data_IF_777198420728
#
_entry.id   IF_777198420728
#
_cell.length_a   1.000
_cell.length_b   1.000
_cell.length_c   1.000
_cell.angle_alpha   90.00
_cell.angle_beta   90.00
_cell.angle_gamma   90.00
#
_symmetry.space_group_name_H-M   'P 1'
#
loop_
_entity.id
_entity.type
_entity.pdbx_description
1 polymer ?
#
# COMPACT_ATOMS: atom_id res chain seq x y z
N UNK A 1 1.50 -11.03 5.42
CA UNK A 1 1.56 -9.25 5.11
C UNK A 1 2.69 -8.79 5.64
N UNK A 2 3.24 -7.56 4.22
CA UNK A 2 4.14 -7.02 4.79
C UNK A 2 3.97 -5.67 4.57
N UNK A 3 4.77 -5.09 5.51
CA UNK A 3 4.58 -3.74 5.94
C UNK A 3 6.02 -3.08 5.07
N UNK A 4 5.92 -2.12 4.42
CA UNK A 4 6.73 -1.43 4.04
C UNK A 4 7.34 0.21 4.35
N UNK A 5 8.11 0.53 5.14
CA UNK A 5 8.42 2.09 5.69
C UNK A 5 9.77 2.59 5.60
N UNK A 6 9.50 3.46 5.81
CA UNK A 6 11.13 4.37 6.09
C UNK A 6 11.55 4.36 7.40
N UNK A 7 10.64 4.05 8.91
CA UNK A 7 10.45 4.29 9.95
C UNK A 7 10.47 5.64 11.01
N UNK A 8 10.84 6.65 9.67
CA UNK A 8 11.16 8.19 10.26
C UNK A 8 11.04 8.03 11.95
N UNK A 9 10.25 7.80 12.75
CA UNK A 9 10.15 7.86 14.18
C UNK A 9 10.64 6.57 15.02
N UNK A 10 11.51 5.60 14.35
CA UNK A 10 11.87 4.65 15.15
C UNK A 10 10.61 4.09 15.61
N UNK A 11 9.10 4.12 15.21
CA UNK A 11 8.01 3.07 16.21
C UNK A 11 7.81 2.23 15.45
N UNK A 12 7.81 2.13 14.43
CA UNK A 12 6.79 0.57 13.40
C UNK A 12 7.00 -0.49 13.89
N UNK A 13 8.71 -0.89 14.40
CA UNK A 13 8.26 -2.22 15.56
C UNK A 13 7.18 -2.39 16.79
N UNK A 14 7.52 -1.27 17.03
CA UNK A 14 6.41 -1.17 18.50
C UNK A 14 5.07 -1.29 17.87
N UNK A 15 4.33 -0.37 17.43
CA UNK A 15 3.05 -0.20 16.43
C UNK A 15 2.33 -1.86 16.01
N UNK A 16 3.52 -2.12 15.53
CA UNK A 16 3.37 -3.69 14.74
C UNK A 16 3.46 -4.68 15.66
N UNK A 17 3.78 -4.93 16.96
CA UNK A 17 3.65 -6.02 17.92
C UNK A 17 3.23 -6.88 18.22
N UNK A 18 2.11 -6.60 17.53
CA UNK A 18 0.71 -7.92 17.71
C UNK A 18 0.08 -7.92 16.76
N UNK A 19 0.83 -7.80 15.36
CA UNK A 19 0.28 -7.94 13.92
C UNK A 19 1.20 -8.81 13.10
N UNK A 20 0.61 -9.95 12.92
CA UNK A 20 1.21 -11.25 12.25
C UNK A 20 1.18 -10.24 10.62
N UNK A 21 2.52 -9.88 10.54
CA UNK A 21 3.29 -9.37 9.59
C UNK A 21 5.01 -9.27 9.37
N UNK A 22 5.69 -9.51 8.31
CA UNK A 22 6.95 -8.91 8.02
C UNK A 22 6.93 -7.22 7.99
N UNK A 23 7.81 -7.34 8.41
CA UNK A 23 8.03 -5.71 8.41
C UNK A 23 9.43 -5.61 8.19
N UNK A 24 9.74 -4.56 6.81
CA UNK A 24 10.91 -4.33 6.31
C UNK A 24 10.79 -2.99 6.53
N UNK A 25 12.21 -2.58 7.36
CA UNK A 25 12.61 -0.98 7.52
C UNK A 25 13.24 -0.41 6.30
N UNK A 26 12.80 0.18 5.48
CA UNK A 26 13.87 0.50 3.92
C UNK A 26 15.20 1.70 4.26
N UNK A 27 16.02 1.71 3.67
CA UNK A 27 17.39 2.27 4.00
C UNK A 27 16.78 3.77 3.87
N UNK A 28 17.69 5.15 3.97
CA UNK A 28 17.37 6.20 3.73
C UNK A 28 17.83 6.13 1.76
N UNK A 29 17.36 6.81 1.04
CA UNK A 29 17.64 6.95 -0.18
C UNK A 29 16.06 6.45 -1.05
N UNK A 30 16.27 6.13 -2.61
CA UNK A 30 14.57 6.29 -3.54
C UNK A 30 14.02 4.97 -2.69
N UNK A 31 13.26 5.21 -1.47
CA UNK A 31 12.18 4.17 -0.97
C UNK A 31 11.31 3.96 -2.07
N UNK A 32 11.28 4.83 -3.43
CA UNK A 32 9.88 4.56 -4.32
C UNK A 32 9.65 3.81 -5.12
N UNK A 33 11.36 3.47 -5.47
CA UNK A 33 11.88 2.66 -6.24
C UNK A 33 12.24 1.21 -5.35
N UNK A 34 12.69 1.18 -4.21
CA UNK A 34 13.24 0.09 -3.75
C UNK A 34 11.32 -0.61 -3.10
N UNK A 35 10.24 0.27 -2.88
CA UNK A 35 9.41 -0.28 -2.51
C UNK A 35 8.61 -1.18 -4.05
N UNK A 36 8.65 -0.59 -5.11
CA UNK A 36 8.51 -1.31 -6.34
C UNK A 36 9.10 -2.61 -6.54
N UNK A 37 10.35 -2.53 -6.16
CA UNK A 37 11.32 -3.97 -6.55
C UNK A 37 11.11 -4.70 -5.67
N UNK A 38 10.79 -4.79 -4.14
CA UNK A 38 9.97 -5.74 -3.21
C UNK A 38 8.43 -6.23 -3.87
N UNK A 39 7.88 -5.67 -4.26
CA UNK A 39 6.09 -5.80 -5.47
C UNK A 39 6.87 -6.63 -6.21
N UNK A 40 8.11 -6.74 -6.97
CA UNK A 40 8.48 -7.37 -8.38
C UNK A 40 8.93 -8.26 -7.79
N UNK A 41 9.50 -8.24 -6.68
CA UNK A 41 10.12 -10.03 -6.20
C UNK A 41 8.97 -11.02 -5.33
N UNK A 42 8.02 -10.29 -5.22
CA UNK A 42 6.71 -10.66 -4.11
C UNK A 42 6.18 -11.09 -5.23
N UNK A 43 6.38 -11.00 -6.65
CA UNK A 43 5.39 -10.92 -7.76
C UNK A 43 4.31 -10.31 -7.48
N UNK A 44 4.63 -9.27 -8.45
CA UNK A 44 3.42 -8.29 -8.59
C UNK A 44 1.92 -8.42 -9.10
N UNK A 45 1.56 -9.78 -9.86
CA UNK A 45 0.72 -10.38 -10.16
C UNK A 45 -0.81 -10.78 -8.95
N UNK A 46 0.48 -10.68 -8.13
CA UNK A 46 -0.38 -11.72 -6.84
C UNK A 46 -0.13 -10.69 -5.68
N UNK A 47 0.09 -9.01 -5.76
CA UNK A 47 0.31 -8.35 -4.79
C UNK A 47 -1.05 -7.13 -4.94
N UNK A 48 -1.70 -7.01 -3.87
CA UNK A 48 -2.63 -5.73 -3.62
C UNK A 48 -1.62 -4.86 -2.88
N UNK A 49 -1.67 -3.59 -3.08
CA UNK A 49 -0.44 -2.92 -2.16
C UNK A 49 -1.51 -1.69 -2.13
N UNK A 50 -1.16 -0.87 -0.70
CA UNK A 50 -1.96 0.00 0.14
C UNK A 50 -1.01 0.99 0.50
N UNK A 51 -1.47 2.21 0.32
CA UNK A 51 -0.45 3.75 0.50
C UNK A 51 -1.40 4.65 0.42
N UNK A 52 -0.29 6.16 1.03
CA UNK A 52 -1.11 7.19 0.55
C UNK A 52 0.08 8.20 0.24
N UNK A 53 1.30 7.91 0.94
CA UNK A 53 2.29 8.42 0.90
C UNK A 53 3.10 8.68 -0.90
N UNK A 54 4.02 9.68 -1.52
CA UNK A 54 4.15 10.01 -2.88
C UNK A 54 5.59 8.79 -3.62
N UNK A 55 6.04 8.25 -2.25
CA UNK A 55 6.48 6.94 -2.28
C UNK A 55 6.11 5.92 -2.21
N UNK A 56 4.62 5.46 -2.46
CA UNK A 56 4.02 4.65 -2.55
C UNK A 56 3.47 4.69 -3.98
N UNK A 57 3.68 5.36 -4.85
CA UNK A 57 3.21 5.79 -6.02
C UNK A 57 3.28 4.41 -6.71
N UNK A 58 4.83 4.28 -7.12
CA UNK A 58 5.35 3.27 -8.18
C UNK A 58 4.85 1.89 -7.34
N UNK A 59 4.75 1.74 -6.00
CA UNK A 59 4.17 0.30 -5.92
C UNK A 59 2.43 -0.29 -5.93
N UNK A 60 2.38 0.64 -6.21
CA UNK A 60 0.40 1.00 -6.15
C UNK A 60 0.34 0.62 -7.86
N UNK A 61 1.52 1.16 -8.44
CA UNK A 61 0.79 1.53 -9.88
C UNK A 61 1.49 -0.26 -10.37
N UNK A 62 2.57 -0.79 -9.80
CA UNK A 62 3.36 -1.93 -10.05
C UNK A 62 2.04 -3.32 -9.74
N UNK A 63 1.61 -3.37 -8.76
CA UNK A 63 0.38 -4.14 -7.90
C UNK A 63 -0.58 -4.67 -8.82
N UNK A 64 -0.96 -5.83 -8.99
CA UNK A 64 -2.20 -6.19 -9.28
C UNK A 64 -3.04 -5.26 -9.17
N UNK A 65 -3.20 -4.84 -7.49
CA UNK A 65 -4.35 -3.88 -7.65
C UNK A 65 -3.28 -3.18 -6.35
N UNK A 66 -3.32 -1.57 -6.68
CA UNK A 66 -3.32 -0.40 -6.15
C UNK A 66 -4.32 -0.08 -5.38
N UNK A 67 -4.21 0.25 -4.49
CA UNK A 67 -5.04 1.20 -3.59
C UNK A 67 -4.54 2.18 -2.83
N UNK A 68 -5.15 3.62 -2.89
CA UNK A 68 -4.57 4.46 -2.54
C UNK A 68 -6.09 4.66 -1.28
N UNK A 69 -5.14 5.24 0.22
CA UNK A 69 -5.93 5.71 1.00
C UNK A 69 -5.64 7.17 1.59
N UNK A 70 -7.36 7.66 1.85
CA UNK A 70 -7.28 9.26 2.15
C UNK A 70 -7.48 9.41 3.40
N UNK A 71 -7.08 9.30 4.16
CA UNK A 71 -7.03 9.55 5.86
C UNK A 71 -6.81 11.27 6.07
N UNK A 72 -7.07 11.94 7.10
CA UNK A 72 -7.44 13.18 8.05
C UNK A 72 -5.84 14.35 7.12
N UNK A 73 -4.62 13.49 7.41
CA UNK A 73 -3.64 13.87 6.18
C UNK A 73 -3.33 14.30 5.51
N UNK A 74 -4.55 13.87 4.36
CA UNK A 74 -4.73 13.51 2.44
C UNK A 74 -3.72 12.37 2.67
N UNK A 75 -3.66 12.78 1.03
CA UNK A 75 -3.04 11.93 -0.30
C UNK A 75 -1.80 12.67 -0.93
N UNK A 76 -0.86 11.75 -1.47
CA UNK A 76 -0.31 12.29 -2.47
C UNK A 76 -1.12 12.38 -3.78
N UNK A 77 -1.08 13.25 -4.69
CA UNK A 77 -1.89 13.49 -5.82
C UNK A 77 -1.66 12.16 -7.01
N UNK A 78 -0.18 11.46 -6.45
CA UNK A 78 0.46 11.31 -7.66
C UNK A 78 0.44 9.52 -7.32
N UNK A 79 -0.02 9.59 -6.04
CA UNK A 79 -0.24 8.29 -5.28
C UNK A 79 -1.84 8.08 -5.85
N UNK A 80 -2.56 8.83 -5.65
CA UNK A 80 -3.83 8.60 -6.02
C UNK A 80 -4.71 8.08 -7.66
N UNK A 81 -3.35 9.64 -8.55
CA UNK A 81 -3.78 9.05 -9.71
C UNK A 81 -3.11 7.61 -10.37
N UNK A 82 -2.19 7.25 -9.52
CA UNK A 82 -1.89 6.15 -9.70
C UNK A 82 -2.58 4.64 -9.36
N UNK A 83 -3.43 4.78 -8.55
CA UNK A 83 -3.90 3.32 -7.71
C UNK A 83 -5.28 3.39 -8.74
N UNK A 84 -5.65 2.02 -8.37
CA UNK A 84 -6.56 1.08 -9.18
C UNK A 84 -7.78 1.64 -8.33
N UNK A 85 -8.29 1.90 -7.13
CA UNK A 85 -9.12 2.18 -6.21
C UNK A 85 -8.65 2.75 -4.96
N UNK A 86 -9.91 4.17 -4.40
CA UNK A 86 -9.29 5.18 -3.66
C UNK A 86 -10.49 4.88 -2.49
N UNK A 87 -10.46 4.73 -1.45
CA UNK A 87 -10.10 4.51 -0.18
C UNK A 87 -10.33 4.88 1.42
N UNK A 88 -11.39 5.86 1.96
CA UNK A 88 -11.19 6.13 3.13
C UNK A 88 -10.00 6.02 3.95
N UNK A 89 -9.90 4.85 4.21
CA UNK A 89 -8.87 4.10 5.57
C UNK A 89 -8.07 2.30 4.81
N UNK A 90 -7.26 2.25 5.82
CA UNK A 90 -7.02 0.88 5.98
C UNK A 90 -7.75 -0.03 6.37
N UNK A 91 -8.64 0.18 7.30
CA UNK A 91 -9.63 -0.95 7.69
C UNK A 91 -10.82 -1.24 6.91
N UNK A 92 -11.12 0.24 5.77
CA UNK A 92 -11.81 -0.09 4.57
C UNK A 92 -11.43 -0.83 3.50
N UNK A 93 -10.24 -0.88 3.07
CA UNK A 93 -9.25 -1.32 2.52
C UNK A 93 -9.39 -2.75 2.17
N UNK A 94 -8.99 -3.46 3.41
CA UNK A 94 -9.10 -5.10 4.18
C UNK A 94 -10.16 -5.66 3.93
N UNK A 95 -11.33 -4.09 4.31
CA UNK A 95 -12.53 -5.13 4.33
C UNK A 95 -13.29 -5.14 2.84
N UNK A 96 -12.63 -4.32 2.09
CA UNK A 96 -13.30 -4.50 0.70
C UNK A 96 -12.25 -6.09 -0.30
N UNK A 97 -11.11 -6.60 0.50
CA UNK A 97 -10.25 -7.45 0.55
C UNK A 97 -11.27 -8.85 0.52
N UNK A 98 -11.79 -8.79 2.44
CA UNK A 98 -12.74 -9.47 2.28
C UNK A 98 -14.31 -9.97 1.80
N UNK A 99 -14.57 -9.46 0.45
CA UNK A 99 -16.07 -8.82 -0.21
C UNK A 99 -15.55 -8.70 -1.65
N UNK A 100 -14.96 -9.67 -2.60
CA UNK A 100 -14.88 -9.68 -4.05
C UNK A 100 -15.37 -9.19 -4.26
N UNK A 101 -17.20 -9.18 -4.13
CA UNK A 101 -18.02 -8.86 -5.07
C UNK A 101 -18.31 -7.72 -5.35
N UNK A 102 -17.52 -6.90 -4.05
CA UNK A 102 -17.59 -5.07 -4.00
C UNK A 102 -16.48 -4.85 -4.91
N UNK A 103 -15.28 -5.46 -5.14
CA UNK A 103 -13.93 -5.21 -5.56
C UNK A 103 -14.24 -4.88 -7.43
N UNK A 104 -15.16 -6.35 -7.91
CA UNK A 104 -15.94 -6.14 -8.73
C UNK A 104 -16.60 -5.12 -9.24
N UNK A 105 -17.87 -4.85 -8.24
CA UNK A 105 -18.28 -3.92 -8.42
C UNK A 105 -17.85 -2.58 -9.26
N UNK A 106 -17.25 -1.88 -8.16
CA UNK A 106 -15.74 -0.75 -7.95
C UNK A 106 -15.23 -0.77 -9.51
N UNK A 107 -14.55 -1.83 -10.28
CA UNK A 107 -13.37 -1.87 -11.09
C UNK A 107 -14.15 -2.57 -12.96
N UNK A 108 -15.42 -2.68 -12.81
CA UNK A 108 -15.87 -2.69 -14.10
C UNK A 108 -16.33 -1.68 -14.86
N UNK A 109 -16.07 -1.97 -15.99
CA UNK A 109 -16.51 -0.95 -16.76
C UNK A 109 -17.96 -1.00 -17.21
#
# INVERSE_FOLDING_TARGET
MVVLTADTFGSAAAALADVACELTILPPGDQTAAKRDIVRTLGAAYCVCVGNGRNDRLMLQEAALGIAVVQAEGTAVETLLAANIVIPSINDALNLLMNPRRLVATLRA
#
